data_IF_230104436941
#
_entry.id   IF_230104436941
#
_cell.length_a   1.000
_cell.length_b   1.000
_cell.length_c   1.000
_cell.angle_alpha   90.00
_cell.angle_beta   90.00
_cell.angle_gamma   90.00
#
_symmetry.space_group_name_H-M   'P 1'
#
loop_
_entity.id
_entity.type
_entity.pdbx_description
1 polymer ?
#
# COMPACT_ATOMS: atom_id res chain seq x y z
N UNK A 1 2.30 -9.59 2.34
CA UNK A 1 1.83 -8.11 2.20
C UNK A 1 2.42 -7.63 1.16
N UNK A 2 4.09 -7.04 0.84
CA UNK A 2 4.31 -6.87 -0.55
C UNK A 2 3.87 -7.32 -1.65
N UNK A 3 4.40 -8.57 -1.90
CA UNK A 3 3.59 -9.52 -2.95
C UNK A 3 2.37 -9.36 -2.99
N UNK A 4 1.13 -9.04 -2.40
CA UNK A 4 -0.06 -9.00 -2.33
C UNK A 4 -0.25 -7.49 -3.19
N UNK A 5 0.07 -6.61 -2.37
CA UNK A 5 0.19 -5.34 -3.22
C UNK A 5 1.04 -5.18 -4.50
N UNK A 6 2.24 -5.80 -4.83
CA UNK A 6 2.74 -5.71 -6.18
C UNK A 6 1.60 -6.86 -6.97
N UNK A 7 0.69 -7.91 -5.99
CA UNK A 7 -0.01 -8.72 -7.55
C UNK A 7 -1.05 -7.48 -7.86
N UNK A 8 -1.82 -6.78 -6.90
CA UNK A 8 -2.80 -5.67 -6.91
C UNK A 8 -2.34 -4.65 -8.15
N UNK A 9 -1.03 -4.19 -8.08
CA UNK A 9 -0.37 -3.55 -8.95
C UNK A 9 -0.60 -3.95 -10.39
N UNK A 10 0.21 -5.61 -10.47
CA UNK A 10 0.13 -5.94 -11.47
C UNK A 10 -1.20 -5.88 -12.65
N UNK A 11 -1.89 -6.44 -11.77
CA UNK A 11 -3.37 -6.75 -12.23
C UNK A 11 -3.93 -5.46 -12.75
N UNK A 12 -4.00 -4.57 -11.36
CA UNK A 12 -4.68 -3.25 -12.39
C UNK A 12 -3.98 -2.55 -13.80
N UNK A 13 -2.81 -2.63 -13.66
CA UNK A 13 -1.55 -2.18 -15.12
C UNK A 13 -2.47 -3.20 -16.27
N UNK A 14 -2.67 -4.65 -16.15
CA UNK A 14 -2.93 -5.61 -17.13
C UNK A 14 -4.02 -5.32 -17.48
N UNK A 15 -5.38 -5.05 -16.41
CA UNK A 15 -6.72 -4.17 -16.64
C UNK A 15 -6.60 -3.02 -17.87
N UNK A 16 -5.55 -1.85 -17.06
CA UNK A 16 -5.59 -1.04 -18.15
C UNK A 16 -4.87 -1.25 -19.46
N UNK A 17 -3.98 -1.88 -19.58
CA UNK A 17 -3.20 -2.06 -20.79
C UNK A 17 -2.90 -3.18 -21.70
N UNK A 18 -3.33 -4.50 -20.91
CA UNK A 18 -3.45 -6.07 -21.50
C UNK A 18 -4.64 -6.27 -21.53
N UNK A 19 -5.84 -6.40 -21.08
CA UNK A 19 -7.72 -6.54 -21.32
C UNK A 19 -7.57 -5.88 -22.57
N UNK A 20 -8.36 -7.34 -23.52
CA UNK A 20 -8.98 -6.87 -24.83
C UNK A 20 -10.68 -6.72 -24.73
N UNK A 21 -10.71 -7.28 -23.96
CA UNK A 21 -12.21 -6.86 -23.59
C UNK A 21 -12.86 -6.37 -22.10
N UNK A 22 -13.94 -5.42 -21.69
CA UNK A 22 -14.03 -4.79 -20.69
C UNK A 22 -14.27 -5.64 -19.37
N UNK A 23 -15.36 -6.87 -19.68
CA UNK A 23 -15.11 -8.37 -19.00
C UNK A 23 -13.92 -8.61 -17.91
N UNK A 24 -13.08 -9.03 -18.68
CA UNK A 24 -11.85 -9.70 -18.41
C UNK A 24 -11.13 -8.31 -17.94
N UNK A 25 -11.37 -7.43 -18.03
CA UNK A 25 -10.66 -5.89 -16.88
C UNK A 25 -11.42 -5.89 -15.88
N UNK A 26 -12.77 -5.71 -15.47
CA UNK A 26 -13.08 -5.77 -14.75
C UNK A 26 -12.87 -7.50 -13.73
N UNK A 27 -13.04 -9.00 -14.50
CA UNK A 27 -12.05 -9.77 -13.27
C UNK A 27 -11.15 -9.15 -13.05
N UNK A 28 -10.10 -8.73 -13.60
CA UNK A 28 -8.91 -8.22 -13.35
C UNK A 28 -8.77 -7.32 -12.41
N UNK A 29 -9.75 -6.36 -11.97
CA UNK A 29 -9.88 -5.01 -11.10
C UNK A 29 -10.71 -6.13 -9.77
N UNK A 30 -11.57 -6.99 -9.79
CA UNK A 30 -12.05 -7.64 -9.01
C UNK A 30 -11.17 -8.66 -8.59
N UNK A 31 -9.68 -9.01 -9.13
CA UNK A 31 -8.63 -9.95 -8.68
C UNK A 31 -7.93 -9.04 -7.86
N UNK A 32 -7.29 -7.61 -8.13
CA UNK A 32 -6.77 -6.68 -7.46
C UNK A 32 -7.21 -6.48 -5.95
N UNK A 33 -8.37 -5.87 -6.29
CA UNK A 33 -9.26 -5.44 -4.77
C UNK A 33 -9.33 -6.97 -4.04
N UNK A 34 -9.24 -7.76 -3.82
CA UNK A 34 -9.27 -9.02 -3.50
C UNK A 34 -8.00 -8.95 -3.01
N UNK A 35 -6.39 -8.78 -3.84
CA UNK A 35 -5.38 -8.89 -3.15
C UNK A 35 -4.56 -7.90 -2.38
N UNK A 36 -5.94 -6.56 -2.16
CA UNK A 36 -5.44 -5.31 -1.45
C UNK A 36 -6.16 -5.64 0.01
N UNK A 37 -7.85 -6.22 -0.30
CA UNK A 37 -8.27 -6.10 1.04
C UNK A 37 -7.12 -7.88 1.79
N UNK A 38 -6.67 -8.60 1.03
CA UNK A 38 -6.01 -9.55 1.74
C UNK A 38 -4.53 -9.43 2.16
N UNK A 39 -3.93 -7.94 1.65
CA UNK A 39 -2.67 -7.10 2.14
C UNK A 39 -3.42 -6.50 3.88
N UNK A 40 -4.32 -5.86 3.49
CA UNK A 40 -5.29 -5.60 4.37
C UNK A 40 -5.10 -6.30 6.13
N UNK A 41 -5.75 -7.53 5.31
CA UNK A 41 -5.64 -8.48 6.78
C UNK A 41 -4.52 -9.14 7.55
N UNK A 42 -3.87 -9.42 6.40
CA UNK A 42 -2.07 -10.07 6.94
C UNK A 42 -1.91 -8.76 8.25
N UNK A 43 -1.89 -7.63 7.70
CA UNK A 43 -1.33 -6.21 8.20
C UNK A 43 -2.45 -5.79 9.47
N UNK A 44 -3.29 -6.11 9.59
CA UNK A 44 -4.58 -5.85 10.48
C UNK A 44 -3.71 -6.89 11.39
N UNK A 45 -3.90 -8.61 11.50
CA UNK A 45 -3.37 -9.38 12.30
C UNK A 45 -1.86 -8.93 13.04
N UNK A 46 -0.96 -8.85 12.05
CA UNK A 46 0.26 -7.95 12.00
C UNK A 46 0.26 -7.48 13.21
N UNK A 47 -0.62 -6.17 12.75
CA UNK A 47 -0.80 -4.83 13.47
C UNK A 47 -1.34 -5.26 15.60
N UNK A 48 -2.43 -5.99 15.05
CA UNK A 48 -3.06 -6.76 16.53
C UNK A 48 -1.75 -7.07 17.43
N UNK A 49 -1.17 -8.09 16.97
CA UNK A 49 -0.16 -9.03 17.63
C UNK A 49 0.94 -7.67 18.12
N UNK A 50 1.92 -7.18 17.23
CA UNK A 50 2.98 -6.39 17.47
C UNK A 50 3.01 -4.69 16.63
N UNK A 51 2.33 -4.06 17.20
CA UNK A 51 1.80 -2.51 16.25
C UNK A 51 3.58 -2.17 16.01
N UNK A 52 4.21 -1.95 16.07
CA UNK A 52 5.63 -1.75 16.02
C UNK A 52 6.79 -2.11 15.34
N UNK A 53 5.87 -3.49 15.18
CA UNK A 53 7.08 -4.20 14.50
C UNK A 53 5.79 -4.60 12.92
N UNK A 54 4.63 -4.25 12.66
CA UNK A 54 3.79 -4.07 11.84
C UNK A 54 4.34 -2.55 11.34
N UNK A 55 4.58 -1.79 11.90
CA UNK A 55 5.07 -0.96 11.23
C UNK A 55 6.01 -0.78 10.37
N UNK A 56 7.21 -1.35 11.06
CA UNK A 56 8.50 -1.50 10.46
C UNK A 56 8.28 -2.26 9.49
N UNK A 57 7.19 -2.87 9.11
CA UNK A 57 6.90 -4.08 7.64
C UNK A 57 6.79 -3.48 6.76
N UNK A 58 5.80 -1.71 7.07
CA UNK A 58 5.66 -1.30 5.90
C UNK A 58 6.56 -1.12 5.21
N UNK A 59 7.49 0.25 5.98
CA UNK A 59 8.93 1.06 5.75
C UNK A 59 9.97 -0.20 5.22
N UNK A 60 9.94 -1.29 5.52
CA UNK A 60 10.84 -2.45 5.03
C UNK A 60 11.22 -2.25 3.62
N UNK A 61 12.27 -2.34 2.99
CA UNK A 61 12.67 -2.60 1.84
C UNK A 61 12.76 -3.69 1.30
N UNK A 62 12.37 -4.24 0.52
CA UNK A 62 12.04 -5.70 -0.07
C UNK A 62 12.62 -5.60 -1.65
N UNK A 63 14.10 -6.67 -1.28
CA UNK A 63 14.53 -6.24 -2.61
C UNK A 63 13.67 -7.31 -3.76
N UNK A 64 12.65 -8.12 -3.42
CA UNK A 64 12.27 -8.79 -4.65
C UNK A 64 10.97 -8.02 -5.14
N UNK A 65 11.04 -6.61 -5.09
CA UNK A 65 9.70 -6.19 -5.91
C UNK A 65 10.59 -4.81 -6.71
N UNK A 66 11.85 -5.01 -6.66
CA UNK A 66 12.62 -3.25 -7.14
C UNK A 66 13.45 -2.63 -5.68
N UNK A 67 13.15 -2.87 -4.86
CA UNK A 67 14.21 -2.45 -3.40
C UNK A 67 12.91 -1.25 -3.37
N UNK A 68 11.77 -1.81 -2.83
CA UNK A 68 10.55 -0.74 -2.81
C UNK A 68 9.99 -1.02 -1.85
N UNK A 69 9.15 -0.17 -0.90
CA UNK A 69 8.74 -0.48 0.80
C UNK A 69 7.33 -1.00 -0.11
N UNK A 70 6.89 -1.53 1.60
CA UNK A 70 4.99 -1.90 0.83
C UNK A 70 4.22 -0.77 0.55
N UNK A 71 4.09 0.06 1.14
CA UNK A 71 3.74 1.44 1.52
C UNK A 71 3.98 1.53 0.38
N UNK A 72 5.20 2.47 -0.61
CA UNK A 72 5.48 2.50 -1.71
C UNK A 72 4.18 1.63 -2.74
N UNK A 73 4.86 0.38 -2.98
CA UNK A 73 3.69 -0.02 -3.69
C UNK A 73 2.65 0.01 -3.90
N UNK A 74 2.02 0.25 -2.32
CA UNK A 74 0.30 0.15 -2.20
C UNK A 74 -0.01 1.79 -3.04
N UNK A 75 0.68 2.77 -2.69
CA UNK A 75 0.85 4.23 -3.58
C UNK A 75 1.15 3.89 -4.95
N UNK A 76 2.12 3.34 -6.04
CA UNK A 76 1.77 3.29 -6.68
C UNK A 76 0.95 2.12 -7.65
N UNK A 77 0.29 1.31 -6.79
CA UNK A 77 -0.84 0.65 -7.42
C UNK A 77 -2.74 1.00 -7.09
N UNK A 78 -2.85 2.70 -6.88
CA UNK A 78 -3.73 3.20 -6.32
C UNK A 78 -4.31 2.49 -4.45
N UNK A 79 -3.77 1.89 -4.24
CA UNK A 79 -4.55 0.77 -3.38
C UNK A 79 -5.02 1.56 -2.06
N UNK A 80 -5.89 2.70 -2.17
CA UNK A 80 -6.42 3.50 -1.65
C UNK A 80 -6.74 2.86 0.10
N UNK A 81 -7.56 1.42 0.12
CA UNK A 81 -8.28 1.28 1.22
C UNK A 81 -7.39 0.60 1.92
N UNK A 82 -6.04 0.26 1.53
CA UNK A 82 -4.81 -0.25 1.99
C UNK A 82 -4.50 0.97 2.78
N UNK A 83 -3.67 2.05 2.23
CA UNK A 83 -3.21 3.54 2.75
C UNK A 83 -4.50 4.27 3.67
N UNK A 84 -5.87 4.27 3.10
CA UNK A 84 -6.71 4.51 4.64
C UNK A 84 -6.23 3.66 5.58
N UNK A 85 -5.95 2.35 5.44
CA UNK A 85 -6.43 1.48 7.19
C UNK A 85 -5.67 2.24 8.24
N UNK A 86 -5.81 2.25 9.24
CA UNK A 86 -6.30 2.95 10.58
C UNK A 86 -4.75 2.88 11.03
N UNK A 87 -4.03 1.49 10.86
CA UNK A 87 -2.46 0.98 10.92
C UNK A 87 -1.58 1.84 10.70
N UNK A 88 -1.93 2.27 8.83
CA UNK A 88 -1.06 2.63 7.73
C UNK A 88 -0.88 4.37 8.56
N UNK A 89 -1.72 4.87 8.95
CA UNK A 89 -1.81 5.58 9.24
C UNK A 89 -0.86 6.38 10.90
N UNK A 90 -1.41 5.58 11.39
CA UNK A 90 -0.45 5.31 13.04
C UNK A 90 0.89 5.43 13.00
N UNK A 91 1.51 4.28 11.71
CA UNK A 91 3.21 4.62 11.07
C UNK A 91 3.45 5.96 10.44
N UNK A 92 3.18 6.39 9.87
CA UNK A 92 3.35 8.02 9.17
C UNK A 92 3.37 8.85 10.34
N UNK A 93 2.72 8.62 11.33
CA UNK A 93 3.04 9.84 12.74
C UNK A 93 3.60 9.22 13.96
N UNK A 94 4.51 8.33 13.90
CA UNK A 94 5.27 8.20 14.16
C UNK A 94 7.21 8.09 13.73
N UNK A 95 6.82 7.78 12.56
CA UNK A 95 8.30 8.34 11.37
C UNK A 95 8.81 9.86 11.66
N UNK A 96 7.70 10.76 11.73
CA UNK A 96 7.82 11.34 12.12
C UNK A 96 8.28 12.42 13.22
N UNK A 97 8.36 11.76 14.33
CA UNK A 97 9.08 12.18 15.42
C UNK A 97 10.10 11.47 15.75
N UNK A 98 11.19 11.10 14.67
CA UNK A 98 12.36 10.32 15.02
C UNK A 98 13.02 10.39 13.85
N UNK A 99 14.05 11.92 13.64
CA UNK A 99 14.77 11.95 13.10
C UNK A 99 15.60 11.33 12.38
N UNK A 100 15.65 10.54 11.28
CA UNK A 100 16.62 9.65 10.91
C UNK A 100 16.19 9.75 9.11
N UNK A 101 17.18 10.55 8.55
CA UNK A 101 17.41 10.55 7.25
C UNK A 101 15.72 10.49 6.45
N UNK A 102 15.53 11.65 5.77
CA UNK A 102 15.42 12.10 4.46
C UNK A 102 14.63 10.31 2.97
N UNK A 103 13.40 10.15 3.35
CA UNK A 103 12.42 9.82 2.58
C UNK A 103 11.35 10.41 2.18
N UNK A 104 11.62 11.45 1.23
CA UNK A 104 10.68 12.54 0.60
C UNK A 104 8.97 12.09 0.67
N UNK A 105 8.78 12.30 1.38
CA UNK A 105 7.19 11.69 2.06
C UNK A 105 6.67 13.63 2.49
N UNK A 106 6.51 14.52 1.15
CA UNK A 106 6.07 15.50 0.54
C UNK A 106 4.41 15.41 0.82
N UNK A 107 4.03 14.61 2.05
CA UNK A 107 2.31 14.69 2.23
C UNK A 107 1.69 14.88 3.57
N UNK A 108 1.19 16.86 3.78
CA UNK A 108 0.59 17.23 4.94
C UNK A 108 -0.87 16.37 4.78
N UNK A 109 -1.21 15.78 5.60
CA UNK A 109 -2.71 15.34 6.05
C UNK A 109 -3.25 16.44 6.41
N UNK A 110 -4.56 16.44 5.79
CA UNK A 110 -5.45 17.27 6.76
C UNK A 110 -6.68 16.83 6.46
N UNK A 111 -7.26 17.27 7.56
CA UNK A 111 -8.71 16.49 7.91
C UNK A 111 -10.21 16.47 6.15
N UNK A 112 -9.67 16.97 5.54
CA UNK A 112 -10.41 17.16 4.19
C UNK A 112 -10.11 16.49 2.77
N UNK A 113 -9.38 14.94 3.07
CA UNK A 113 -8.55 14.65 1.95
C UNK A 113 -7.26 14.78 1.49
N UNK A 114 -6.67 14.08 0.76
CA UNK A 114 -5.09 13.82 -0.02
C UNK A 114 -5.44 14.90 -1.03
N UNK A 115 -4.93 16.28 -0.57
CA UNK A 115 -4.47 17.22 -1.70
C UNK A 115 -2.89 16.95 -1.88
N UNK A 116 -2.09 16.70 -3.07
CA UNK A 116 -1.37 16.71 -3.67
C UNK A 116 -0.02 17.72 -3.68
N UNK A 117 1.05 17.85 -2.91
CA UNK A 117 1.97 18.73 -3.21
C UNK A 117 3.00 18.34 -3.92
#
# INVERSE_FOLDING_TARGET
MSAALAASKILKKLAEEGAEEEDEAEEMRELANHYERHAIGVFSECHCCDEERAQRLLIRISSSWGQTTCLRLALEADDKSFVAHSGVQVGQRSLWGSGRSKVTLGFRWSSNGLNCC
#
